data_IF_005300621201
#
_entry.id   IF_005300621201
#
_cell.length_a   1.000
_cell.length_b   1.000
_cell.length_c   1.000
_cell.angle_alpha   90.00
_cell.angle_beta   90.00
_cell.angle_gamma   90.00
#
_symmetry.space_group_name_H-M   'P 1'
#
loop_
_entity.id
_entity.type
_entity.pdbx_description
1 polymer ?
#
# COMPACT_ATOMS: atom_id res chain seq x y z
N UNK A 1 10.16 17.40 -0.53
CA UNK A 1 9.05 17.27 -1.00
C UNK A 1 8.10 16.43 -0.25
N UNK A 2 7.42 16.58 0.31
CA UNK A 2 6.42 16.05 1.57
C UNK A 2 5.85 14.88 0.59
N UNK A 3 5.94 13.57 0.49
CA UNK A 3 5.28 12.50 -0.47
C UNK A 3 4.03 12.37 0.09
N UNK A 4 2.86 13.16 -0.21
CA UNK A 4 1.50 12.76 -0.14
C UNK A 4 1.35 11.22 0.07
N UNK A 5 0.94 10.96 0.67
CA UNK A 5 0.27 9.32 1.17
C UNK A 5 -0.80 10.04 1.29
N UNK A 6 -1.52 8.59 -0.13
CA UNK A 6 -3.26 8.93 -0.28
C UNK A 6 -3.62 8.44 0.90
N UNK A 7 -4.91 9.07 1.49
CA UNK A 7 -5.87 9.03 2.66
C UNK A 7 -6.98 8.25 2.00
N UNK A 8 -6.65 7.61 0.51
CA UNK A 8 -8.49 6.86 0.13
C UNK A 8 -8.13 5.19 1.24
N UNK A 9 -9.78 5.60 1.44
CA UNK A 9 -9.87 4.08 2.15
C UNK A 9 -11.11 2.57 1.00
N UNK A 10 -10.47 3.22 -0.08
CA UNK A 10 -10.82 2.14 -0.89
C UNK A 10 -9.91 1.88 -1.44
N UNK A 11 -9.72 0.08 -1.67
CA UNK A 11 -8.59 -0.49 -2.09
C UNK A 11 -8.47 0.02 -3.81
N UNK A 12 -9.31 0.03 -4.55
CA UNK A 12 -9.05 -0.06 -6.25
C UNK A 12 -8.54 1.51 -6.63
N UNK A 13 -8.21 2.55 -5.26
CA UNK A 13 -7.67 3.51 -5.77
C UNK A 13 -6.22 3.43 -5.85
N UNK A 14 -5.33 2.27 -5.38
CA UNK A 14 -4.18 1.98 -5.07
C UNK A 14 -3.78 0.81 -6.19
N UNK A 15 -2.78 1.30 -6.60
CA UNK A 15 -2.02 1.35 -8.13
C UNK A 15 -0.87 -0.11 -7.48
N UNK A 16 -0.59 -1.68 -7.74
CA UNK A 16 0.63 -2.15 -7.24
C UNK A 16 1.45 -2.41 -8.55
N UNK A 17 2.54 -1.89 -9.02
CA UNK A 17 3.29 -1.78 -9.66
C UNK A 17 4.46 -2.99 -9.37
N UNK A 18 4.19 -3.68 -10.44
CA UNK A 18 5.31 -5.22 -9.86
C UNK A 18 6.22 -5.14 -11.17
N UNK A 19 7.77 -5.04 -10.94
CA UNK A 19 8.94 -5.23 -11.76
C UNK A 19 9.38 -6.45 -11.20
N UNK A 20 10.04 -7.13 -12.74
CA UNK A 20 11.06 -7.83 -12.37
C UNK A 20 12.32 -7.30 -12.46
N UNK A 21 13.75 -7.19 -11.92
CA UNK A 21 14.58 -6.82 -11.76
C UNK A 21 16.07 -7.68 -12.03
N UNK A 22 15.74 -9.16 -11.72
CA UNK A 22 16.86 -9.95 -12.23
C UNK A 22 16.01 -11.09 -11.94
N UNK A 23 16.64 -12.66 -12.44
CA UNK A 23 16.27 -13.68 -12.54
C UNK A 23 15.43 -14.30 -11.57
N UNK A 24 15.52 -13.94 -10.05
CA UNK A 24 14.99 -14.27 -8.88
C UNK A 24 14.32 -13.14 -8.15
N UNK A 25 14.65 -11.79 -8.58
CA UNK A 25 14.39 -10.75 -7.67
C UNK A 25 13.19 -9.50 -8.75
N UNK A 26 12.15 -9.89 -7.87
CA UNK A 26 10.83 -8.71 -7.84
C UNK A 26 11.19 -7.68 -7.19
N UNK A 27 10.38 -6.81 -7.61
CA UNK A 27 9.63 -5.56 -6.54
C UNK A 27 8.78 -4.76 -7.06
N UNK A 28 8.09 -4.54 -5.90
CA UNK A 28 6.40 -4.13 -6.20
C UNK A 28 6.73 -2.80 -5.37
N UNK A 29 5.93 -2.01 -6.25
CA UNK A 29 5.31 -0.23 -6.30
C UNK A 29 4.21 0.21 -5.94
N UNK A 30 3.96 0.98 -4.87
CA UNK A 30 2.83 1.32 -4.97
C UNK A 30 2.75 3.13 -4.69
N UNK A 31 2.67 3.83 -5.60
CA UNK A 31 2.65 5.24 -5.56
C UNK A 31 2.14 5.85 -4.79
N UNK A 32 1.00 5.53 -4.75
CA UNK A 32 -0.09 6.38 -3.67
C UNK A 32 0.76 6.30 -2.01
N UNK A 33 1.37 5.22 -1.92
CA UNK A 33 2.01 5.31 -0.41
C UNK A 33 3.62 5.54 -0.38
N UNK A 34 3.60 5.82 -1.99
CA UNK A 34 5.02 6.28 -1.87
C UNK A 34 6.47 5.19 -1.29
N UNK A 35 5.57 3.96 -1.41
CA UNK A 35 6.44 2.56 -1.13
C UNK A 35 7.00 1.49 -2.07
N UNK A 36 8.08 0.96 -1.97
CA UNK A 36 8.43 0.19 -2.43
C UNK A 36 8.94 -1.14 -1.81
N UNK A 37 8.63 -2.48 -2.30
CA UNK A 37 8.77 -3.65 -1.34
C UNK A 37 10.11 -4.40 -2.89
N UNK A 38 10.43 -5.45 -1.88
CA UNK A 38 11.13 -6.43 -3.11
C UNK A 38 10.91 -7.86 -2.45
N UNK A 39 11.40 -8.84 -3.36
CA UNK A 39 11.28 -10.17 -2.57
C UNK A 39 11.37 -10.94 -3.65
N UNK A 40 11.63 -12.45 -4.00
CA UNK A 40 12.32 -13.37 -4.98
C UNK A 40 11.03 -13.95 -5.66
N UNK A 41 9.82 -13.67 -5.37
CA UNK A 41 8.68 -14.26 -6.00
C UNK A 41 7.51 -13.29 -6.52
N UNK A 42 7.14 -13.22 -7.42
CA UNK A 42 6.41 -12.65 -7.92
C UNK A 42 4.91 -12.34 -7.20
N UNK A 43 4.34 -13.57 -6.96
CA UNK A 43 3.12 -13.34 -6.15
C UNK A 43 3.43 -13.17 -4.47
N UNK A 44 4.57 -13.19 -3.93
CA UNK A 44 4.90 -12.78 -3.03
C UNK A 44 4.91 -11.27 -2.80
N UNK A 45 5.48 -10.64 -3.52
CA UNK A 45 5.80 -9.15 -3.58
C UNK A 45 4.10 -8.46 -4.00
N UNK A 46 3.54 -8.68 -4.41
CA UNK A 46 2.24 -8.60 -4.93
C UNK A 46 1.13 -8.55 -3.60
N UNK A 47 1.25 -9.61 -3.11
CA UNK A 47 0.57 -10.18 -1.84
C UNK A 47 1.25 -9.10 -0.23
N UNK A 48 2.26 -9.04 -0.33
CA UNK A 48 3.00 -8.27 0.29
C UNK A 48 2.23 -6.94 0.09
N UNK A 49 2.49 -6.22 -0.87
CA UNK A 49 1.81 -4.97 -1.15
C UNK A 49 0.24 -4.95 -1.01
N UNK A 50 0.01 -5.60 -1.25
CA UNK A 50 -2.22 -5.78 -0.83
C UNK A 50 -2.15 -5.61 0.42
N UNK A 51 -1.25 -6.65 1.35
CA UNK A 51 -1.35 -6.46 2.74
C UNK A 51 -1.01 -5.31 3.18
N UNK A 52 -0.30 -4.64 2.47
CA UNK A 52 0.06 -3.18 3.50
C UNK A 52 -0.84 -2.09 3.13
N UNK A 53 -1.38 -2.17 1.98
CA UNK A 53 -2.57 -1.25 0.98
C UNK A 53 -3.51 -1.48 2.39
N UNK A 54 -3.89 -2.93 2.60
CA UNK A 54 -5.45 -3.08 3.71
C UNK A 54 -5.02 -2.20 4.77
N UNK A 55 -3.74 -2.88 5.34
CA UNK A 55 -2.76 -2.29 6.86
C UNK A 55 -3.44 -0.78 6.93
N UNK A 56 -2.72 -0.11 5.64
CA UNK A 56 -3.03 1.38 5.70
C UNK A 56 -4.61 2.04 5.94
N UNK A 57 -5.54 1.04 4.88
CA UNK A 57 -6.38 1.43 4.95
C UNK A 57 -7.72 1.16 6.11
N UNK A 58 -7.09 0.00 6.81
CA UNK A 58 -7.62 -0.10 8.00
C UNK A 58 -7.22 0.96 9.37
N UNK A 59 -5.97 1.32 9.61
CA UNK A 59 -5.64 2.14 10.24
C UNK A 59 -6.17 3.43 10.03
N UNK A 60 -6.65 3.70 8.29
CA UNK A 60 -7.29 5.35 8.18
C UNK A 60 -8.87 5.21 8.72
N UNK A 61 -9.14 4.19 8.55
CA UNK A 61 -11.26 3.81 9.01
C UNK A 61 -10.68 4.00 11.00
N UNK A 62 -9.50 3.52 11.31
CA UNK A 62 -9.97 3.48 12.82
C UNK A 62 -9.50 5.10 12.84
N UNK A 63 -8.48 5.61 12.42
CA UNK A 63 -8.71 7.25 13.01
C UNK A 63 -9.50 8.17 12.39
N UNK A 64 -10.13 7.65 11.12
CA UNK A 64 -11.33 8.47 10.82
C UNK A 64 -12.58 8.17 11.82
N UNK A 65 -13.27 6.92 12.37
CA UNK A 65 -14.00 6.23 13.28
C UNK A 65 -13.38 7.30 14.83
N UNK A 66 -12.51 7.21 14.89
CA UNK A 66 -11.52 7.90 16.44
C UNK A 66 -12.18 9.41 16.24
N UNK A 67 -12.79 9.88 15.94
CA UNK A 67 -13.47 11.29 16.10
C UNK A 67 -14.36 11.80 17.31
N UNK A 68 -14.26 11.88 18.58
CA UNK A 68 -15.54 11.73 19.53
C UNK A 68 -15.87 13.24 19.47
N UNK A 69 -15.90 13.74 18.30
CA UNK A 69 -16.54 15.25 17.80
C UNK A 69 -17.67 15.12 17.36
N UNK A 70 -18.89 14.57 17.01
CA UNK A 70 -19.69 14.29 17.33
C UNK A 70 -20.98 13.59 17.80
N UNK A 71 -21.25 14.42 19.01
CA UNK A 71 -22.28 14.15 19.88
C UNK A 71 -22.73 13.29 21.05
#
# INVERSE_FOLDING_TARGET
MSSNISTSTNIDDYEILIRRRGENEYASYCPQLNLMLTGTFHEEVENKMYEKIQNHIQQLKVTLNQDPSKN
#
